data_IF_192706902861
#
_entry.id   IF_192706902861
#
_cell.length_a   1.000
_cell.length_b   1.000
_cell.length_c   1.000
_cell.angle_alpha   90.00
_cell.angle_beta   90.00
_cell.angle_gamma   90.00
#
_symmetry.space_group_name_H-M   'P 1'
#
loop_
_entity.id
_entity.type
_entity.pdbx_description
1 polymer ?
#
# COMPACT_ATOMS: atom_id res chain seq x y z
N UNK A 1 -82.65 33.56 44.10
CA UNK A 1 -81.09 32.53 43.94
C UNK A 1 -80.35 33.17 43.02
N UNK A 2 -78.83 33.64 43.67
CA UNK A 2 -77.94 34.27 42.76
C UNK A 2 -77.07 33.70 42.69
N UNK A 3 -76.46 32.63 41.31
CA UNK A 3 -76.12 31.86 41.20
C UNK A 3 -74.27 32.60 40.81
N UNK A 4 -73.13 31.76 42.15
CA UNK A 4 -71.75 32.50 42.48
C UNK A 4 -70.59 31.75 42.09
N UNK A 5 -70.37 31.89 40.74
CA UNK A 5 -69.48 31.51 39.62
C UNK A 5 -68.42 31.49 40.47
N UNK A 6 -67.29 30.62 40.46
CA UNK A 6 -66.47 30.45 40.96
C UNK A 6 -65.53 30.15 39.47
N UNK A 7 -64.27 31.45 39.43
CA UNK A 7 -63.63 31.47 38.21
C UNK A 7 -61.97 30.90 38.98
N UNK A 8 -62.07 29.52 38.44
CA UNK A 8 -60.49 28.80 38.70
C UNK A 8 -59.60 29.41 37.60
N UNK A 9 -58.82 30.35 38.05
CA UNK A 9 -57.65 30.73 37.59
C UNK A 9 -56.62 29.60 37.49
N UNK A 10 -56.47 28.81 36.73
CA UNK A 10 -55.40 27.81 36.31
C UNK A 10 -54.05 28.70 35.86
N UNK A 11 -53.04 28.89 36.66
CA UNK A 11 -51.74 28.97 36.55
C UNK A 11 -51.63 28.19 35.36
N UNK A 12 -51.38 28.39 33.94
CA UNK A 12 -50.66 27.49 32.91
C UNK A 12 -49.10 28.73 33.30
N UNK A 13 -48.41 27.40 33.74
CA UNK A 13 -46.84 27.95 34.16
C UNK A 13 -46.17 27.91 32.34
N UNK A 14 -46.26 29.32 32.30
CA UNK A 14 -45.16 29.03 30.70
C UNK A 14 -44.14 28.48 30.72
N UNK A 15 -43.47 27.10 30.71
CA UNK A 15 -42.73 26.91 30.54
C UNK A 15 -42.04 27.34 29.47
N UNK A 16 -41.11 28.16 29.17
CA UNK A 16 -40.45 29.21 28.67
C UNK A 16 -39.61 27.89 27.96
N UNK A 17 -39.32 27.59 26.97
CA UNK A 17 -38.53 26.74 25.71
C UNK A 17 -37.66 27.43 25.51
N UNK A 18 -36.54 27.51 26.63
CA UNK A 18 -34.87 27.40 26.37
C UNK A 18 -34.29 25.91 26.54
N UNK A 19 -34.76 25.16 25.80
CA UNK A 19 -34.78 23.78 25.60
C UNK A 19 -33.31 23.02 25.54
N UNK A 20 -32.42 23.86 25.12
CA UNK A 20 -30.86 24.07 25.00
C UNK A 20 -29.97 25.14 25.23
N UNK A 21 -29.13 25.47 25.74
CA UNK A 21 -28.09 26.20 26.04
C UNK A 21 -27.52 26.87 24.30
N UNK A 22 -27.69 28.06 23.77
CA UNK A 22 -27.86 29.04 22.67
C UNK A 22 -26.26 29.24 22.58
N UNK A 23 -25.26 29.11 23.08
CA UNK A 23 -23.96 28.69 23.14
C UNK A 23 -22.97 27.63 23.41
N UNK A 24 -22.03 27.50 23.07
CA UNK A 24 -20.98 26.36 23.58
C UNK A 24 -21.32 25.96 24.74
N UNK A 25 -21.40 24.73 25.44
CA UNK A 25 -21.27 24.62 26.84
C UNK A 25 -19.92 23.84 27.08
N UNK A 26 -19.54 24.58 28.00
CA UNK A 26 -18.42 24.25 28.71
C UNK A 26 -18.84 23.88 30.43
N UNK A 27 -18.92 22.30 30.59
CA UNK A 27 -18.69 21.72 31.96
C UNK A 27 -17.12 21.98 32.77
N UNK A 28 -16.98 22.68 33.73
CA UNK A 28 -15.30 23.04 34.06
C UNK A 28 -15.22 21.97 35.17
N UNK A 29 -16.31 21.55 35.76
CA UNK A 29 -16.24 20.33 36.80
C UNK A 29 -17.79 19.42 36.53
N UNK A 30 -17.04 18.44 37.28
CA UNK A 30 -18.32 17.25 37.54
C UNK A 30 -19.67 17.78 38.36
N UNK A 31 -19.34 18.67 38.99
CA UNK A 31 -20.79 19.64 39.34
C UNK A 31 -21.32 20.33 38.65
N UNK A 32 -20.85 20.54 37.45
CA UNK A 32 -21.63 21.14 35.93
C UNK A 32 -21.92 20.19 35.25
N UNK A 33 -21.32 19.13 34.97
CA UNK A 33 -22.35 17.59 34.50
C UNK A 33 -23.25 17.26 35.17
N UNK A 34 -23.07 16.99 36.69
CA UNK A 34 -24.13 16.93 37.68
C UNK A 34 -25.62 17.76 37.65
N UNK A 35 -24.96 18.93 37.64
CA UNK A 35 -26.49 19.62 37.26
C UNK A 35 -27.12 19.98 35.90
N UNK A 36 -26.36 19.22 34.79
CA UNK A 36 -26.82 19.63 33.57
C UNK A 36 -28.38 19.55 33.22
N UNK A 37 -28.43 18.41 33.55
CA UNK A 37 -30.21 18.20 33.22
C UNK A 37 -30.85 18.75 34.01
N UNK A 38 -30.70 19.44 35.03
CA UNK A 38 -31.55 20.13 36.30
C UNK A 38 -31.47 21.59 35.31
N UNK A 39 -30.20 21.89 34.54
CA UNK A 39 -30.42 23.60 33.98
C UNK A 39 -31.13 23.17 32.83
N UNK A 40 -30.81 22.59 31.99
CA UNK A 40 -31.37 22.29 31.08
C UNK A 40 -32.62 21.10 30.81
N UNK A 41 -33.34 20.76 31.09
CA UNK A 41 -34.11 19.87 31.88
C UNK A 41 -34.71 19.80 30.17
N UNK A 42 -35.35 18.54 29.64
CA UNK A 42 -35.77 17.91 28.19
C UNK A 42 -34.34 18.68 26.80
N UNK A 43 -33.26 18.58 27.34
CA UNK A 43 -32.51 18.88 25.99
C UNK A 43 -31.34 17.94 25.69
N UNK A 44 -32.32 17.48 24.47
CA UNK A 44 -31.76 16.72 23.44
C UNK A 44 -30.77 17.06 22.28
N UNK A 45 -30.63 17.98 21.53
CA UNK A 45 -29.70 18.50 20.61
C UNK A 45 -29.54 19.74 21.11
N UNK A 46 -27.88 19.84 21.23
CA UNK A 46 -27.20 20.96 21.36
C UNK A 46 -26.64 21.76 19.77
N UNK A 47 -27.50 22.73 19.87
CA UNK A 47 -26.64 23.02 18.26
C UNK A 47 -25.47 23.90 18.66
N UNK A 48 -24.53 24.15 19.31
CA UNK A 48 -23.39 24.28 19.82
C UNK A 48 -22.24 23.54 20.49
N UNK A 49 -21.01 23.83 20.70
CA UNK A 49 -20.18 22.70 21.44
C UNK A 49 -20.49 22.10 22.65
N UNK A 50 -20.14 20.84 22.75
CA UNK A 50 -20.15 20.42 24.35
C UNK A 50 -18.59 20.19 24.61
N UNK A 51 -18.29 20.88 25.95
CA UNK A 51 -17.05 21.10 26.18
C UNK A 51 -16.62 20.28 27.00
N UNK A 52 -16.10 19.38 27.85
CA UNK A 52 -15.35 18.62 28.76
C UNK A 52 -14.36 17.96 29.53
N UNK A 53 -13.45 19.19 29.02
CA UNK A 53 -11.93 19.46 29.40
C UNK A 53 -11.33 20.18 30.68
N UNK A 54 -10.27 18.88 31.06
CA UNK A 54 -9.65 19.41 32.48
C UNK A 54 -10.59 19.17 33.53
N UNK A 55 -11.97 18.83 33.72
CA UNK A 55 -12.65 18.54 34.38
C UNK A 55 -12.98 17.43 35.85
N UNK A 56 -11.62 16.71 35.56
CA UNK A 56 -11.64 15.89 36.37
C UNK A 56 -12.65 14.84 36.28
N UNK A 57 -13.62 14.60 35.39
CA UNK A 57 -15.07 14.14 35.21
C UNK A 57 -14.53 12.66 35.63
N UNK A 58 -15.76 12.22 36.31
CA UNK A 58 -15.78 10.34 36.27
C UNK A 58 -17.35 9.70 35.95
N UNK A 59 -17.86 11.01 35.68
CA UNK A 59 -19.61 10.78 35.02
C UNK A 59 -20.36 10.95 34.52
N UNK A 60 -20.21 10.71 33.54
CA UNK A 60 -20.94 11.38 32.44
C UNK A 60 -22.72 11.43 32.52
N UNK A 61 -22.83 10.04 32.93
CA UNK A 61 -25.01 10.11 33.54
C UNK A 61 -25.75 11.30 33.45
N UNK A 62 -25.67 12.31 33.66
CA UNK A 62 -26.62 13.31 33.87
C UNK A 62 -26.78 13.77 31.96
N UNK A 63 -26.26 13.25 31.29
CA UNK A 63 -25.96 14.14 29.67
C UNK A 63 -26.57 13.14 28.97
N UNK A 64 -27.26 11.93 29.57
CA UNK A 64 -28.16 10.46 28.65
C UNK A 64 -29.46 11.15 27.91
N UNK A 65 -29.68 12.57 28.25
CA UNK A 65 -30.99 12.72 27.28
C UNK A 65 -30.27 13.70 25.86
N UNK A 66 -28.85 13.84 25.76
CA UNK A 66 -28.20 14.32 24.72
C UNK A 66 -28.36 13.36 23.02
N UNK A 67 -29.09 13.21 22.29
CA UNK A 67 -28.86 12.86 21.10
C UNK A 67 -27.99 12.92 20.30
N UNK A 68 -28.17 14.28 19.91
CA UNK A 68 -27.18 15.20 19.23
C UNK A 68 -26.63 16.42 19.47
N UNK A 69 -24.96 16.40 18.56
CA UNK A 69 -24.24 17.64 18.87
C UNK A 69 -24.43 17.89 17.40
N UNK A 70 -24.57 19.44 17.07
CA UNK A 70 -24.82 20.23 15.99
C UNK A 70 -22.96 20.83 15.27
N UNK A 71 -22.38 21.26 16.31
CA UNK A 71 -21.10 21.45 16.55
C UNK A 71 -20.21 20.51 17.04
N UNK A 72 -18.79 20.51 17.62
CA UNK A 72 -18.11 19.34 18.11
C UNK A 72 -18.49 19.74 19.19
N UNK A 73 -17.89 17.83 19.89
CA UNK A 73 -17.48 17.55 21.03
C UNK A 73 -16.55 17.01 21.62
N UNK A 74 -15.71 17.48 22.50
CA UNK A 74 -14.55 17.54 23.34
C UNK A 74 -15.07 17.37 24.46
N UNK A 75 -14.13 16.21 25.37
CA UNK A 75 -13.78 14.84 25.96
C UNK A 75 -12.19 15.14 26.12
N UNK A 76 -12.24 15.85 26.62
CA UNK A 76 -10.32 16.35 27.11
C UNK A 76 -9.73 16.28 28.26
N UNK A 77 -8.38 15.33 28.77
CA UNK A 77 -7.68 15.74 29.93
C UNK A 77 -8.50 15.40 30.93
N UNK A 78 -9.60 14.44 31.03
CA UNK A 78 -10.32 13.94 32.26
C UNK A 78 -9.60 12.66 32.85
N UNK A 79 -9.24 13.06 33.66
CA UNK A 79 -7.83 11.77 34.36
C UNK A 79 -8.62 10.32 34.41
N UNK A 80 -9.23 10.74 35.42
CA UNK A 80 -10.78 9.80 36.39
C UNK A 80 -11.89 9.69 35.51
N UNK A 81 -11.82 9.90 34.29
CA UNK A 81 -13.11 9.36 33.52
C UNK A 81 -12.26 7.86 32.98
N UNK A 82 -13.53 7.01 33.39
CA UNK A 82 -13.39 5.41 32.89
C UNK A 82 -14.19 5.02 32.08
N UNK A 83 -15.22 5.24 31.63
CA UNK A 83 -16.24 5.27 30.88
C UNK A 83 -17.14 7.10 30.15
N UNK A 84 -17.65 6.73 29.09
CA UNK A 84 -18.54 7.06 28.28
C UNK A 84 -19.95 7.18 28.59
N UNK A 85 -20.36 6.23 29.51
CA UNK A 85 -21.61 6.17 30.03
C UNK A 85 -22.23 7.22 30.66
N UNK A 86 -23.46 7.47 30.12
CA UNK A 86 -24.06 8.92 29.74
C UNK A 86 -24.14 9.42 28.33
N UNK A 87 -23.54 9.06 27.30
CA UNK A 87 -23.58 9.58 26.08
C UNK A 87 -24.40 8.31 25.21
N UNK A 88 -24.58 7.74 25.83
CA UNK A 88 -25.28 6.02 24.84
C UNK A 88 -26.77 6.44 24.03
N UNK A 89 -27.40 7.71 24.03
CA UNK A 89 -28.46 8.18 22.69
C UNK A 89 -27.48 8.87 21.93
N UNK A 90 -26.39 9.74 21.71
CA UNK A 90 -25.21 10.38 21.01
C UNK A 90 -25.34 9.69 19.64
N UNK A 91 -26.33 10.13 18.82
CA UNK A 91 -26.55 9.24 17.48
C UNK A 91 -25.97 10.21 16.17
N UNK A 92 -25.08 11.26 16.54
CA UNK A 92 -24.57 12.01 15.53
C UNK A 92 -23.68 13.34 15.88
N UNK A 93 -22.83 13.54 15.45
CA UNK A 93 -21.95 14.89 15.89
C UNK A 93 -21.34 15.55 14.81
N UNK A 94 -22.17 16.70 14.33
CA UNK A 94 -22.09 17.50 13.21
C UNK A 94 -20.95 18.20 12.99
N UNK A 95 -19.54 18.31 13.75
CA UNK A 95 -18.43 18.51 13.55
C UNK A 95 -17.66 18.04 13.81
N UNK A 96 -16.52 18.04 14.73
CA UNK A 96 -15.30 17.36 15.20
C UNK A 96 -15.82 16.76 16.74
N UNK A 97 -15.00 15.56 16.60
CA UNK A 97 -15.06 14.56 17.97
C UNK A 97 -13.31 14.98 18.47
N UNK A 98 -13.42 15.27 19.62
CA UNK A 98 -12.09 15.51 20.42
C UNK A 98 -12.54 14.01 21.53
N UNK A 99 -11.93 12.98 21.67
CA UNK A 99 -11.87 11.97 22.44
C UNK A 99 -10.39 12.33 22.85
N UNK A 100 -9.41 12.90 23.70
CA UNK A 100 -8.06 13.05 23.78
C UNK A 100 -7.44 12.96 25.61
N UNK A 101 -6.22 12.30 25.69
CA UNK A 101 -5.82 12.71 27.00
C UNK A 101 -6.42 11.97 27.93
N UNK A 102 -7.60 11.36 28.02
CA UNK A 102 -8.50 10.19 29.43
C UNK A 102 -8.04 9.11 29.41
N UNK A 103 -6.50 9.09 30.51
CA UNK A 103 -5.36 7.75 30.55
C UNK A 103 -6.48 6.86 31.13
N UNK A 104 -7.41 6.96 32.08
CA UNK A 104 -8.19 5.94 32.35
C UNK A 104 -9.63 5.32 31.70
N UNK A 105 -9.61 5.95 30.48
CA UNK A 105 -10.33 5.32 29.88
C UNK A 105 -10.32 4.48 29.13
N UNK A 106 -11.31 3.40 29.33
CA UNK A 106 -11.23 1.88 28.99
C UNK A 106 -12.62 1.85 28.09
N UNK A 107 -13.52 1.96 28.10
CA UNK A 107 -15.06 1.77 28.05
C UNK A 107 -15.60 3.60 26.94
N UNK A 108 -15.88 2.59 25.76
CA UNK A 108 -16.42 3.53 24.89
C UNK A 108 -17.64 2.83 24.50
N UNK A 109 -18.36 1.88 24.72
CA UNK A 109 -19.11 1.22 24.32
C UNK A 109 -20.57 1.84 24.19
N UNK A 110 -20.75 3.26 25.20
CA UNK A 110 -21.70 4.30 24.94
C UNK A 110 -22.28 4.90 24.06
N UNK A 111 -21.10 4.67 22.96
CA UNK A 111 -21.40 5.24 21.42
C UNK A 111 -22.03 4.46 20.40
N UNK A 112 -22.57 3.15 20.74
CA UNK A 112 -23.17 2.45 20.02
C UNK A 112 -24.05 2.45 19.42
N UNK A 113 -25.19 4.13 19.91
CA UNK A 113 -25.78 5.14 18.55
C UNK A 113 -25.29 5.64 17.74
N UNK A 114 -23.72 5.93 17.83
CA UNK A 114 -22.98 7.03 16.91
C UNK A 114 -22.83 6.65 15.60
N UNK A 115 -23.81 6.95 14.74
CA UNK A 115 -23.75 6.65 13.28
C UNK A 115 -22.72 7.60 11.97
N UNK A 116 -22.46 8.85 12.57
CA UNK A 116 -22.01 9.92 11.84
C UNK A 116 -21.25 10.75 12.83
N UNK A 117 -19.69 11.02 12.06
CA UNK A 117 -19.34 12.47 12.77
C UNK A 117 -18.74 13.53 11.27
N UNK A 118 -19.21 15.09 11.23
CA UNK A 118 -19.51 15.35 10.19
C UNK A 118 -18.21 16.06 9.69
N UNK A 119 -17.21 16.65 10.99
CA UNK A 119 -16.07 16.53 10.41
C UNK A 119 -15.08 15.31 10.75
N UNK A 120 -13.67 16.01 11.46
CA UNK A 120 -13.09 15.07 11.99
C UNK A 120 -12.93 14.24 13.31
N UNK A 121 -13.01 13.22 13.62
CA UNK A 121 -12.56 12.43 14.66
C UNK A 121 -10.87 12.48 15.38
N UNK A 122 -10.69 12.63 16.63
CA UNK A 122 -9.59 12.94 17.27
C UNK A 122 -9.78 11.38 18.11
N UNK A 123 -9.06 10.36 18.03
CA UNK A 123 -9.28 9.17 18.98
C UNK A 123 -7.41 9.21 19.61
N UNK A 124 -7.51 10.20 20.13
CA UNK A 124 -5.89 10.20 20.72
C UNK A 124 -5.41 10.05 22.35
N UNK A 125 -4.14 9.40 22.23
CA UNK A 125 -3.62 9.83 23.96
C UNK A 125 -4.59 8.90 25.12
N UNK A 126 -5.59 8.14 24.76
CA UNK A 126 -6.59 7.50 25.24
C UNK A 126 -5.79 6.20 25.97
N UNK A 127 -4.73 5.90 27.24
CA UNK A 127 -3.55 5.03 26.83
C UNK A 127 -4.38 3.88 27.69
N UNK A 128 -5.48 4.01 28.32
CA UNK A 128 -5.94 2.66 29.03
C UNK A 128 -7.26 2.40 28.17
N UNK A 129 -7.18 2.64 26.66
CA UNK A 129 -8.58 1.91 25.58
C UNK A 129 -7.74 0.86 25.04
N UNK A 130 -8.93 -0.48 25.61
CA UNK A 130 -8.19 -1.32 24.65
C UNK A 130 -9.00 -2.13 23.74
N UNK A 131 -10.12 -1.52 23.37
CA UNK A 131 -11.00 -1.86 22.20
C UNK A 131 -11.95 -0.49 21.79
N UNK A 132 -12.41 -0.33 20.80
CA UNK A 132 -13.03 0.42 19.89
C UNK A 132 -14.29 0.06 20.34
N UNK A 133 -15.28 -1.11 20.59
CA UNK A 133 -16.51 -1.49 21.54
C UNK A 133 -16.84 -0.29 21.89
N UNK A 134 -18.35 -0.32 20.79
CA UNK A 134 -19.35 1.23 20.63
C UNK A 134 -19.08 2.14 19.48
N UNK A 135 -18.23 1.34 18.67
CA UNK A 135 -18.10 2.50 17.44
C UNK A 135 -18.73 1.52 16.14
N UNK A 136 -19.53 0.30 16.16
CA UNK A 136 -20.10 -0.86 15.33
C UNK A 136 -21.08 -0.09 14.31
N UNK A 137 -21.81 1.49 14.87
CA UNK A 137 -22.59 1.54 13.99
C UNK A 137 -22.30 2.93 13.30
N UNK A 138 -20.82 3.50 13.54
CA UNK A 138 -20.34 4.63 12.97
C UNK A 138 -19.89 4.40 11.14
N UNK A 139 -20.43 4.84 10.22
CA UNK A 139 -20.70 4.65 9.17
C UNK A 139 -19.60 5.32 8.50
N UNK A 140 -19.32 6.49 8.69
CA UNK A 140 -18.73 7.68 8.29
C UNK A 140 -17.83 8.91 9.14
N UNK A 141 -17.19 9.35 8.70
CA UNK A 141 -16.32 10.50 9.30
C UNK A 141 -15.92 11.25 7.90
N UNK A 142 -16.93 12.31 7.86
CA UNK A 142 -16.60 13.16 6.85
C UNK A 142 -14.74 14.13 6.94
N UNK A 143 -14.76 13.93 7.51
CA UNK A 143 -12.94 14.68 7.07
C UNK A 143 -12.04 14.04 7.46
N UNK A 144 -11.12 14.08 8.73
CA UNK A 144 -10.12 13.13 9.09
C UNK A 144 -10.19 12.30 10.18
N UNK A 145 -9.53 11.13 10.33
CA UNK A 145 -9.58 10.47 11.48
C UNK A 145 -8.52 10.16 11.86
N UNK A 146 -8.20 10.68 13.44
CA UNK A 146 -6.44 10.25 13.76
C UNK A 146 -7.15 9.44 14.97
N UNK A 147 -6.46 8.22 15.01
CA UNK A 147 -6.52 7.10 15.58
C UNK A 147 -4.90 6.81 16.01
N UNK A 148 -4.40 7.76 17.29
CA UNK A 148 -3.25 7.91 18.08
C UNK A 148 -2.62 7.79 19.29
N UNK A 149 -1.62 7.42 19.37
CA UNK A 149 -1.36 7.27 20.88
C UNK A 149 -2.14 6.55 21.70
N UNK A 150 -2.88 5.47 21.36
CA UNK A 150 -3.41 4.67 22.26
C UNK A 150 -2.69 3.52 22.62
N UNK A 151 -1.61 3.29 23.08
CA UNK A 151 -0.98 2.63 23.38
C UNK A 151 -1.44 0.98 23.55
N UNK A 152 -2.50 0.90 24.47
CA UNK A 152 -3.29 -0.22 25.09
C UNK A 152 -4.52 -0.92 23.75
N UNK A 153 -4.64 -0.01 22.64
CA UNK A 153 -5.22 -0.35 21.90
C UNK A 153 -5.11 -1.52 21.10
N UNK A 154 -5.76 -2.99 21.41
CA UNK A 154 -5.73 -4.07 20.89
C UNK A 154 -6.69 -4.41 19.29
N UNK A 155 -8.31 -4.29 19.76
CA UNK A 155 -9.29 -4.20 19.63
C UNK A 155 -9.87 -3.42 18.63
N UNK A 156 -10.35 -2.97 17.07
CA UNK A 156 -10.53 -2.03 16.03
C UNK A 156 -11.66 -2.94 15.58
N UNK A 157 -12.04 -3.61 15.60
CA UNK A 157 -12.88 -4.86 15.17
C UNK A 157 -14.57 -4.00 15.18
N UNK A 158 -14.93 -3.07 16.09
CA UNK A 158 -16.40 -2.50 16.36
C UNK A 158 -16.01 -1.06 14.78
N UNK A 159 -15.05 -1.47 14.04
CA UNK A 159 -14.97 -0.71 13.12
C UNK A 159 -15.90 -1.09 11.35
N UNK A 160 -16.83 -2.26 11.85
CA UNK A 160 -16.73 -2.56 10.57
C UNK A 160 -17.72 -2.39 9.71
N UNK A 161 -18.35 -1.04 10.09
CA UNK A 161 -19.23 -0.27 9.65
C UNK A 161 -18.82 1.29 8.98
N UNK A 162 -17.61 1.02 9.38
CA UNK A 162 -17.22 2.56 8.38
C UNK A 162 -16.76 2.33 7.07
N UNK A 163 -16.91 2.77 6.16
CA UNK A 163 -17.35 2.65 4.44
C UNK A 163 -16.36 3.74 4.33
N UNK A 164 -16.29 5.28 4.40
CA UNK A 164 -15.43 6.28 4.20
C UNK A 164 -14.55 6.63 5.02
N UNK A 165 -13.55 7.74 4.83
CA UNK A 165 -12.82 8.28 5.58
C UNK A 165 -12.64 9.56 4.77
N UNK A 166 -13.35 10.58 4.42
CA UNK A 166 -13.79 11.46 3.87
C UNK A 166 -12.12 12.35 3.54
N UNK A 167 -11.19 12.57 4.13
CA UNK A 167 -10.09 13.18 3.88
C UNK A 167 -9.00 12.10 4.36
N UNK A 168 -8.01 12.39 5.68
CA UNK A 168 -6.98 11.33 5.65
C UNK A 168 -7.40 10.83 6.97
N UNK A 169 -6.90 9.54 6.88
CA UNK A 169 -6.89 8.48 7.90
C UNK A 169 -4.90 8.24 8.42
N UNK A 170 -4.93 8.66 9.74
CA UNK A 170 -4.09 8.70 10.62
C UNK A 170 -4.09 7.79 12.10
N UNK A 171 -3.67 6.50 11.34
CA UNK A 171 -3.39 5.46 12.30
C UNK A 171 -1.77 5.06 12.86
N UNK A 172 -1.59 5.80 13.57
CA UNK A 172 -0.52 6.13 14.33
C UNK A 172 -0.02 6.05 15.73
N UNK A 173 0.98 5.13 16.05
CA UNK A 173 1.42 5.21 17.50
C UNK A 173 0.50 4.53 18.57
N UNK A 174 -0.01 3.08 17.85
CA UNK A 174 -1.23 2.25 18.74
C UNK A 174 -0.28 1.19 18.93
N UNK A 175 0.33 0.74 19.65
CA UNK A 175 1.92 -0.06 20.16
C UNK A 175 1.03 -1.74 20.39
N UNK A 176 -0.03 -1.66 20.94
CA UNK A 176 -0.61 -2.83 21.04
C UNK A 176 -1.70 -3.43 19.74
N UNK A 177 -1.75 -2.36 18.36
CA UNK A 177 -2.67 -2.91 17.86
C UNK A 177 -2.07 -3.92 17.12
N UNK A 178 -2.40 -4.89 16.53
CA UNK A 178 -1.83 -6.27 16.16
C UNK A 178 -2.59 -6.18 14.56
N UNK A 179 -3.98 -6.45 14.51
CA UNK A 179 -4.52 -5.96 12.93
C UNK A 179 -5.70 -4.95 13.27
N UNK A 180 -5.75 -5.10 11.74
CA UNK A 180 -6.90 -3.69 11.04
C UNK A 180 -8.05 -4.06 11.12
N UNK A 181 -8.71 -6.36 11.63
CA UNK A 181 -9.46 -6.36 11.93
C UNK A 181 -10.37 -5.08 12.11
N UNK A 182 -11.70 -4.91 11.58
CA UNK A 182 -13.07 -4.19 11.43
C UNK A 182 -13.09 -2.83 10.31
N UNK A 183 -11.65 -2.91 9.18
CA UNK A 183 -11.59 -1.54 8.21
C UNK A 183 -12.12 -2.86 6.71
N UNK A 184 -13.06 -3.87 6.77
CA UNK A 184 -13.38 -4.74 5.83
C UNK A 184 -14.34 -3.94 4.61
N UNK A 185 -14.81 -2.89 5.07
CA UNK A 185 -15.72 -1.81 4.70
C UNK A 185 -15.72 -0.67 4.04
N UNK A 186 -14.15 -0.74 4.35
CA UNK A 186 -13.64 0.64 4.23
C UNK A 186 -13.10 0.65 2.81
N UNK A 187 -13.93 1.17 1.64
CA UNK A 187 -13.42 1.55 0.28
C UNK A 187 -12.72 2.18 -0.15
N UNK A 188 -12.39 3.51 0.54
CA UNK A 188 -11.63 4.95 -0.25
C UNK A 188 -11.03 5.04 1.04
N UNK A 189 -10.13 6.12 1.19
CA UNK A 189 -9.56 7.35 2.01
C UNK A 189 -9.15 8.85 0.86
N UNK A 190 -10.02 9.39 0.71
CA UNK A 190 -10.26 10.86 0.45
C UNK A 190 -8.66 11.65 0.03
N UNK A 191 -8.12 11.56 1.37
CA UNK A 191 -6.70 11.92 1.04
C UNK A 191 -5.82 11.26 1.13
N UNK A 192 -4.51 11.76 2.34
CA UNK A 192 -3.28 10.76 2.47
C UNK A 192 -4.01 9.57 3.73
N UNK A 193 -3.40 8.52 3.74
CA UNK A 193 -3.67 6.92 4.83
C UNK A 193 -1.88 7.25 4.91
N UNK A 194 -1.82 7.44 6.75
CA UNK A 194 -0.87 7.20 7.27
C UNK A 194 -0.90 6.17 8.59
N UNK A 195 -0.09 4.80 7.96
CA UNK A 195 -0.08 3.19 8.75
C UNK A 195 1.45 3.42 9.37
N UNK A 196 1.88 4.06 10.81
CA UNK A 196 3.07 4.51 10.93
C UNK A 196 2.94 3.79 12.55
N UNK A 197 4.37 3.87 13.13
CA UNK A 197 4.76 3.37 14.03
C UNK A 197 3.70 1.91 14.91
N UNK A 198 3.19 1.23 14.32
CA UNK A 198 1.85 0.38 14.97
C UNK A 198 2.82 -0.50 15.30
N UNK A 199 4.31 -0.84 15.79
CA UNK A 199 4.88 -2.33 15.87
C UNK A 199 4.32 -3.44 16.40
N UNK A 200 3.41 -3.63 16.78
CA UNK A 200 2.80 -5.43 16.98
C UNK A 200 1.55 -5.27 15.92
N UNK A 201 1.51 -4.52 14.94
CA UNK A 201 1.06 -4.26 13.52
C UNK A 201 1.30 -6.12 12.56
N UNK A 202 0.68 -6.69 12.67
CA UNK A 202 1.48 -7.97 12.14
C UNK A 202 0.14 -8.01 10.75
N UNK A 203 -1.05 -7.57 10.83
CA UNK A 203 -2.16 -8.27 9.49
C UNK A 203 -3.05 -6.75 9.40
N UNK A 204 -3.12 -6.66 7.89
CA UNK A 204 -3.77 -5.48 7.38
C UNK A 204 -4.65 -6.26 6.31
N UNK A 205 -4.83 -7.46 6.44
CA UNK A 205 -5.80 -8.33 5.62
C UNK A 205 -6.95 -7.67 5.55
N UNK A 206 -7.48 -7.32 6.77
CA UNK A 206 -8.80 -6.20 6.29
C UNK A 206 -9.28 -5.43 5.18
N UNK A 207 -8.10 -4.54 4.82
CA UNK A 207 -8.05 -3.80 3.79
C UNK A 207 -8.30 -3.90 2.88
N UNK A 208 -8.93 -5.06 2.01
CA UNK A 208 -9.23 -6.24 0.85
C UNK A 208 -10.28 -5.20 0.00
N UNK A 209 -10.87 -4.10 1.00
CA UNK A 209 -11.77 -3.84 0.22
C UNK A 209 -11.38 -2.02 -0.68
N UNK A 210 -9.96 -1.67 0.20
CA UNK A 210 -9.03 -0.01 -0.05
C UNK A 210 -8.75 -0.27 -1.40
N UNK A 211 -9.88 0.39 -2.67
CA UNK A 211 -9.21 0.21 -3.94
C UNK A 211 -8.58 1.54 -4.53
N UNK A 212 -8.40 3.00 -4.02
CA UNK A 212 -8.05 4.05 -3.69
C UNK A 212 -7.49 4.70 -2.80
N UNK A 213 -6.16 5.53 -2.72
CA UNK A 213 -5.78 6.63 -1.76
C UNK A 213 -5.60 7.58 -2.68
N UNK A 214 -6.46 8.85 -2.43
CA UNK A 214 -6.47 10.00 -3.41
C UNK A 214 -5.34 10.89 -2.94
N UNK A 215 -4.52 11.07 -1.82
CA UNK A 215 -2.96 11.65 -2.13
C UNK A 215 -2.01 10.23 -1.42
N UNK A 216 -1.18 10.81 -0.39
CA UNK A 216 0.16 9.64 -0.33
C UNK A 216 -0.38 9.03 0.74
N UNK A 217 0.27 7.88 0.44
CA UNK A 217 0.05 6.55 1.36
C UNK A 217 1.46 6.52 2.36
N UNK A 218 1.54 6.60 3.38
CA UNK A 218 2.70 6.32 4.34
C UNK A 218 2.36 4.88 5.31
N UNK A 219 3.37 4.06 4.76
CA UNK A 219 3.40 2.76 5.52
C UNK A 219 5.26 2.42 5.92
N UNK A 220 4.84 3.07 7.04
CA UNK A 220 6.21 3.46 7.72
C UNK A 220 6.50 2.64 8.84
N UNK A 221 7.73 2.15 9.60
CA UNK A 221 7.96 2.21 10.68
C UNK A 221 6.72 0.68 11.63
N UNK A 222 6.43 -0.04 11.02
CA UNK A 222 5.56 -1.24 11.65
C UNK A 222 6.19 -2.61 11.14
N UNK A 223 7.10 -2.23 12.41
CA UNK A 223 8.36 -3.44 12.30
C UNK A 223 7.60 -4.79 12.25
N UNK A 224 6.48 -5.36 12.76
CA UNK A 224 5.40 -6.40 12.94
C UNK A 224 5.03 -6.82 11.63
N UNK A 225 5.02 -5.69 11.06
CA UNK A 225 4.38 -6.21 9.33
C UNK A 225 5.07 -7.26 8.36
N UNK A 226 4.66 -8.22 7.85
CA UNK A 226 5.34 -9.74 7.25
C UNK A 226 4.97 -9.42 6.00
N UNK A 227 3.65 -9.00 5.77
CA UNK A 227 3.21 -9.09 4.68
C UNK A 227 1.95 -7.70 4.40
N UNK A 228 1.20 -7.49 2.91
CA UNK A 228 0.87 -6.67 2.39
C UNK A 228 -0.62 -7.22 2.17
N UNK A 229 -1.19 -8.49 2.52
CA UNK A 229 -2.07 -9.41 1.74
C UNK A 229 -3.35 -8.47 1.89
N UNK A 230 -3.59 -7.62 2.44
CA UNK A 230 -4.87 -6.60 2.15
C UNK A 230 -5.61 -5.91 0.81
N UNK A 231 -3.85 -5.66 0.59
CA UNK A 231 -3.98 -4.80 -0.49
C UNK A 231 -4.19 -4.54 -2.10
N UNK A 232 -4.63 -6.21 -2.34
CA UNK A 232 -4.94 -6.50 -3.60
C UNK A 232 -5.69 -5.51 -4.05
N UNK A 233 -6.45 -5.57 -3.94
CA UNK A 233 -8.00 -4.32 -4.76
C UNK A 233 -6.95 -2.89 -5.36
N UNK A 234 -5.73 -2.51 -3.86
CA UNK A 234 -5.55 -0.90 -4.45
C UNK A 234 -4.65 -0.74 -6.16
N UNK A 235 -5.93 -0.16 -6.63
CA UNK A 235 -5.58 0.25 -8.19
C UNK A 235 -4.40 1.15 -8.83
N UNK A 236 -4.42 2.79 -7.44
CA UNK A 236 -4.29 3.96 -7.63
C UNK A 236 -3.33 4.43 -6.13
N UNK A 237 -1.94 5.28 -5.91
CA UNK A 237 -1.95 6.20 -5.09
C UNK A 237 -1.95 7.41 -6.02
N UNK A 238 -2.48 8.49 -5.21
CA UNK A 238 -2.63 9.50 -6.31
C UNK A 238 -1.14 10.64 -6.24
N UNK A 239 -0.77 10.34 -5.57
CA UNK A 239 0.37 11.52 -4.88
C UNK A 239 1.84 10.46 -4.56
N UNK A 240 2.14 10.18 -3.71
CA UNK A 240 3.58 9.84 -2.97
C UNK A 240 3.03 8.60 -2.15
N UNK A 241 4.05 7.39 -2.52
CA UNK A 241 4.05 6.27 -1.99
C UNK A 241 4.99 5.96 -1.41
N UNK A 242 5.03 5.81 -0.24
CA UNK A 242 6.10 5.95 0.96
C UNK A 242 6.25 4.39 2.08
N UNK A 243 6.94 3.49 1.24
CA UNK A 243 7.03 2.23 2.16
C UNK A 243 8.50 2.19 2.60
N UNK A 244 8.37 2.48 3.98
CA UNK A 244 9.40 2.54 4.73
C UNK A 244 9.62 2.51 6.16
N UNK A 245 11.31 1.87 6.44
CA UNK A 245 11.56 1.18 7.50
C UNK A 245 10.39 -0.01 7.98
N UNK A 246 9.81 -1.25 7.29
CA UNK A 246 8.93 -2.22 7.85
C UNK A 246 10.41 -3.32 7.70
N UNK A 247 11.08 -3.52 8.74
CA UNK A 247 12.11 -4.54 8.69
C UNK A 247 11.86 -5.68 8.55
N UNK A 248 10.34 -6.23 8.90
CA UNK A 248 9.78 -7.83 8.68
C UNK A 248 9.60 -8.02 7.70
N UNK A 249 8.93 -6.73 6.56
CA UNK A 249 8.39 -6.91 5.16
C UNK A 249 8.92 -7.58 4.35
N UNK A 250 8.42 -9.28 4.26
CA UNK A 250 8.97 -9.98 3.23
C UNK A 250 8.05 -10.09 2.09
N UNK A 251 6.61 -9.78 1.97
CA UNK A 251 5.80 -10.10 1.46
C UNK A 251 4.78 -8.90 0.72
N UNK A 252 4.82 -8.30 -0.87
CA UNK A 252 4.02 -7.00 -1.00
C UNK A 252 4.03 -7.89 -1.91
N UNK A 253 3.41 -9.26 -2.34
CA UNK A 253 2.65 -9.44 -3.73
C UNK A 253 1.01 -9.01 -3.91
N UNK A 254 0.81 -8.52 -2.55
CA UNK A 254 -1.32 -8.03 -2.83
C UNK A 254 -0.67 -6.76 -3.57
N UNK A 255 0.32 -5.99 -4.01
CA UNK A 255 0.11 -4.84 -4.85
C UNK A 255 0.19 -4.97 -5.82
N UNK A 256 -0.02 -6.41 -6.89
CA UNK A 256 -0.17 -6.89 -8.04
C UNK A 256 -1.42 -5.97 -8.72
N UNK A 257 -2.22 -5.46 -7.80
CA UNK A 257 -2.85 -4.43 -8.74
C UNK A 257 -2.42 -3.29 -8.72
N UNK A 258 -1.53 -2.70 -8.16
CA UNK A 258 -1.47 -1.33 -8.21
C UNK A 258 -0.41 -0.77 -9.94
N UNK A 259 -1.32 -0.18 -10.27
CA UNK A 259 -1.01 0.26 -11.55
C UNK A 259 0.15 1.94 -12.19
N UNK A 260 -0.88 2.94 -10.76
CA UNK A 260 0.04 3.61 -11.20
C UNK A 260 0.11 4.85 -9.26
N UNK A 261 1.37 5.00 -9.24
CA UNK A 261 1.65 6.12 -8.07
C UNK A 261 1.83 7.81 -9.20
N UNK A 262 1.18 8.52 -8.05
CA UNK A 262 0.67 9.65 -9.25
C UNK A 262 2.28 10.91 -8.97
N UNK A 263 2.89 10.44 -8.01
CA UNK A 263 3.75 11.19 -7.49
C UNK A 263 5.28 10.45 -7.50
N UNK A 264 5.95 10.42 -6.19
CA UNK A 264 7.09 9.77 -5.94
C UNK A 264 7.10 8.46 -5.23
N UNK A 265 7.80 7.27 -5.61
CA UNK A 265 7.56 6.06 -4.55
C UNK A 265 8.69 5.79 -3.99
N UNK A 266 9.26 5.98 -2.33
CA UNK A 266 9.99 5.43 -2.09
C UNK A 266 9.86 4.19 -0.92
N UNK A 267 10.49 3.60 -1.70
CA UNK A 267 10.72 1.98 -1.33
C UNK A 267 12.45 2.25 -0.51
N UNK A 268 11.98 2.24 1.07
CA UNK A 268 13.17 2.51 2.07
C UNK A 268 13.48 1.44 3.22
N UNK A 269 14.58 0.90 3.29
CA UNK A 269 14.97 0.75 4.93
C UNK A 269 13.83 -0.97 5.15
N UNK A 270 13.18 -1.70 4.13
CA UNK A 270 12.27 -2.43 4.43
C UNK A 270 13.27 -4.01 4.34
N UNK A 271 14.38 -3.94 5.49
CA UNK A 271 15.28 -5.17 6.18
C UNK A 271 14.83 -6.81 5.32
N UNK A 272 13.91 -6.91 5.17
CA UNK A 272 13.34 -7.97 5.18
C UNK A 272 12.98 -8.55 3.70
N UNK A 273 12.22 -7.39 2.65
CA UNK A 273 11.72 -7.12 1.69
C UNK A 273 13.06 -8.13 0.56
N UNK A 274 12.43 -9.24 -0.06
CA UNK A 274 13.04 -10.13 -1.13
C UNK A 274 12.88 -10.36 -2.44
N UNK A 275 11.70 -9.49 -2.52
CA UNK A 275 11.19 -9.41 -3.94
C UNK A 275 10.51 -8.32 -4.22
N UNK A 276 10.28 -7.89 -5.39
CA UNK A 276 9.47 -6.84 -6.34
C UNK A 276 7.82 -7.60 -6.78
N UNK A 277 8.19 -8.70 -6.95
CA UNK A 277 6.90 -9.47 -7.80
C UNK A 277 5.50 -8.86 -7.78
N UNK A 278 5.15 -8.15 -6.92
CA UNK A 278 4.11 -7.56 -6.42
C UNK A 278 3.68 -6.36 -7.06
N UNK A 279 4.66 -5.88 -8.06
CA UNK A 279 4.46 -4.64 -8.74
C UNK A 279 4.48 -5.11 -10.04
N UNK A 280 4.17 -6.27 -10.14
CA UNK A 280 4.29 -6.82 -11.84
C UNK A 280 3.26 -5.38 -13.04
N UNK A 281 2.27 -4.73 -12.21
CA UNK A 281 1.35 -3.66 -13.18
C UNK A 281 1.28 -2.56 -12.51
N UNK A 282 2.84 -2.32 -12.12
CA UNK A 282 3.16 -1.29 -11.51
C UNK A 282 3.61 -0.41 -12.92
N UNK A 283 3.12 0.28 -14.06
CA UNK A 283 3.48 0.97 -14.92
C UNK A 283 3.62 2.53 -14.97
N UNK A 284 3.34 3.53 -13.84
CA UNK A 284 4.02 4.85 -14.20
C UNK A 284 4.29 5.27 -13.21
N UNK A 285 5.12 5.85 -12.62
CA UNK A 285 5.46 6.86 -11.43
C UNK A 285 5.41 8.21 -11.66
N UNK A 286 5.03 9.13 -11.05
CA UNK A 286 4.63 10.65 -11.70
C UNK A 286 5.73 11.37 -11.57
N UNK A 287 6.85 11.12 -10.80
CA UNK A 287 7.85 12.04 -10.41
C UNK A 287 9.26 10.87 -10.52
N UNK A 288 9.78 10.68 -8.77
CA UNK A 288 11.32 9.73 -8.82
C UNK A 288 10.75 8.56 -7.80
N UNK A 289 11.25 7.82 -8.56
CA UNK A 289 11.59 5.97 -7.47
C UNK A 289 13.16 6.49 -6.85
N UNK A 290 12.48 5.71 -5.69
CA UNK A 290 14.01 5.59 -5.01
C UNK A 290 13.63 4.20 -4.18
N UNK A 291 14.61 3.20 -4.61
CA UNK A 291 14.75 2.26 -3.86
C UNK A 291 16.46 2.32 -3.28
N UNK A 292 16.42 2.20 -1.71
CA UNK A 292 17.22 2.75 -0.84
C UNK A 292 17.47 1.06 -0.04
N UNK A 293 18.69 0.95 0.61
CA UNK A 293 18.73 -0.38 1.83
C UNK A 293 17.68 -1.16 2.01
N UNK A 294 17.33 -1.75 1.22
CA UNK A 294 16.45 -3.32 1.25
C UNK A 294 17.79 -4.10 1.01
N UNK A 295 18.08 -4.67 2.21
CA UNK A 295 19.25 -5.41 2.18
C UNK A 295 18.98 -6.83 2.00
N UNK A 296 17.89 -7.61 1.81
CA UNK A 296 17.59 -8.80 1.27
C UNK A 296 17.07 -8.98 0.08
N UNK A 297 16.89 -7.31 -0.71
CA UNK A 297 16.31 -7.35 -2.06
C UNK A 297 17.33 -8.04 -2.65
N UNK A 298 17.09 -8.91 -3.90
CA UNK A 298 18.14 -9.83 -4.77
C UNK A 298 17.73 -9.46 -5.99
N UNK A 299 16.21 -8.91 -6.39
CA UNK A 299 16.21 -9.10 -7.94
C UNK A 299 14.52 -8.21 -7.53
N UNK A 300 14.60 -7.04 -8.89
CA UNK A 300 13.31 -6.05 -9.24
C UNK A 300 12.74 -6.13 -10.45
N UNK A 301 12.85 -7.42 -10.79
CA UNK A 301 12.13 -7.78 -12.66
C UNK A 301 10.30 -7.75 -12.20
N UNK A 302 10.23 -8.16 -11.05
CA UNK A 302 9.03 -7.09 -10.73
C UNK A 302 8.33 -6.05 -11.41
N UNK A 303 9.86 -5.47 -11.84
CA UNK A 303 9.03 -4.00 -12.07
C UNK A 303 9.29 -3.83 -13.47
N UNK A 304 8.88 -4.89 -14.56
CA UNK A 304 9.55 -4.71 -15.93
C UNK A 304 7.80 -4.12 -16.74
N UNK A 305 7.01 -4.21 -15.67
CA UNK A 305 5.95 -3.44 -16.54
C UNK A 305 6.04 -2.13 -16.31
N UNK A 306 7.10 -1.67 -15.47
CA UNK A 306 7.30 0.02 -15.35
C UNK A 306 7.67 0.80 -16.98
N UNK A 307 7.33 1.67 -17.45
CA UNK A 307 7.29 2.33 -18.50
C UNK A 307 7.76 3.81 -18.39
N UNK A 308 7.16 4.37 -17.01
CA UNK A 308 7.09 5.63 -17.16
C UNK A 308 7.77 5.93 -15.70
N UNK A 309 8.82 6.80 -15.51
CA UNK A 309 9.40 7.54 -14.38
C UNK A 309 9.98 8.81 -14.89
N UNK A 310 8.48 10.19 -14.05
CA UNK A 310 9.25 11.07 -14.72
C UNK A 310 10.65 11.99 -14.63
N UNK A 311 11.05 11.61 -13.56
CA UNK A 311 12.38 12.57 -12.75
C UNK A 311 13.58 11.28 -12.62
N UNK A 312 13.28 11.67 -11.40
CA UNK A 312 14.68 10.59 -11.39
C UNK A 312 14.38 8.89 -10.65
N UNK A 313 15.08 8.31 -10.96
CA UNK A 313 14.88 6.75 -10.97
C UNK A 313 16.43 6.20 -9.75
N UNK A 314 16.61 6.02 -9.06
CA UNK A 314 17.23 5.74 -7.66
C UNK A 314 17.07 4.57 -7.22
N UNK A 315 18.58 3.65 -7.54
CA UNK A 315 18.48 2.54 -7.16
C UNK A 315 20.01 2.58 -6.10
N UNK A 316 19.75 2.18 -4.71
CA UNK A 316 21.01 2.62 -3.98
C UNK A 316 21.31 1.48 -2.29
N UNK A 317 22.95 1.65 -2.64
CA UNK A 317 22.58 0.45 -0.53
C UNK A 317 21.59 -0.96 -0.63
N UNK A 318 21.26 -1.21 -1.87
CA UNK A 318 20.86 -2.68 -1.84
C UNK A 318 21.45 -3.79 -1.70
N UNK A 319 22.30 -3.80 -0.45
CA UNK A 319 23.76 -4.71 -0.63
C UNK A 319 23.27 -6.36 -1.38
N UNK A 320 22.17 -6.88 -1.31
CA UNK A 320 21.94 -8.18 -2.19
C UNK A 320 21.44 -8.15 -3.22
N UNK A 321 20.99 -7.01 -4.17
CA UNK A 321 20.70 -6.47 -5.12
C UNK A 321 21.42 -7.21 -6.56
N UNK A 322 21.15 -7.98 -7.02
CA UNK A 322 21.85 -8.83 -8.25
C UNK A 322 21.40 -8.69 -9.64
N UNK A 323 20.05 -8.53 -9.34
CA UNK A 323 19.26 -8.49 -10.84
C UNK A 323 18.65 -7.11 -10.64
N UNK A 324 18.98 -6.50 -11.55
CA UNK A 324 18.59 -5.01 -11.69
C UNK A 324 18.20 -5.14 -13.45
N UNK A 325 18.24 -6.09 -14.31
CA UNK A 325 17.77 -5.75 -15.89
C UNK A 325 16.44 -6.15 -16.38
N UNK A 326 15.48 -4.82 -16.39
CA UNK A 326 14.30 -4.14 -16.21
C UNK A 326 14.61 -3.18 -17.82
N UNK A 327 13.40 -3.54 -18.89
CA UNK A 327 13.24 -2.98 -19.85
C UNK A 327 13.26 -1.34 -19.67
N UNK A 328 12.71 -0.75 -18.57
CA UNK A 328 12.93 0.34 -17.88
C UNK A 328 14.31 1.09 -17.71
N UNK A 329 15.04 0.62 -17.51
CA UNK A 329 17.00 0.51 -16.87
C UNK A 329 17.57 0.48 -18.34
N UNK A 330 17.32 -0.52 -19.35
CA UNK A 330 18.03 -1.10 -20.34
C UNK A 330 17.65 -0.86 -21.98
N UNK A 331 16.67 -1.09 -21.77
CA UNK A 331 15.90 -0.52 -23.05
C UNK A 331 15.03 1.26 -23.45
N UNK A 332 15.16 1.86 -21.88
CA UNK A 332 14.41 3.41 -22.19
C UNK A 332 15.77 3.83 -22.22
N UNK A 333 15.29 5.36 -23.06
CA UNK A 333 15.91 6.42 -23.53
C UNK A 333 16.17 7.21 -22.49
N UNK A 334 16.76 6.49 -20.56
CA UNK A 334 16.71 7.34 -19.72
C UNK A 334 18.04 8.16 -19.03
N UNK A 335 18.45 9.22 -19.17
CA UNK A 335 19.38 10.32 -18.39
C UNK A 335 19.44 10.17 -17.09
N UNK A 336 18.16 10.20 -15.97
CA UNK A 336 18.12 10.20 -14.96
C UNK A 336 17.92 8.94 -14.03
N UNK A 337 18.96 7.41 -14.46
CA UNK A 337 18.87 6.44 -13.72
C UNK A 337 20.65 6.77 -12.98
N UNK A 338 19.69 6.27 -11.50
CA UNK A 338 21.64 6.23 -10.78
C UNK A 338 21.19 5.17 -9.93
N UNK A 339 22.05 4.14 -10.53
CA UNK A 339 22.30 2.76 -9.83
C UNK A 339 23.92 2.64 -8.80
N UNK A 340 23.78 2.57 -7.72
CA UNK A 340 25.16 2.40 -6.58
C UNK A 340 24.82 1.98 -5.67
N UNK A 341 26.14 1.16 -5.61
CA UNK A 341 26.03 0.39 -3.58
C UNK A 341 25.36 -0.74 -3.56
N UNK A 342 25.18 -1.20 -4.68
CA UNK A 342 24.81 -2.81 -4.76
C UNK A 342 25.29 -3.95 -5.07
N UNK A 343 25.04 -4.97 -5.16
CA UNK A 343 25.78 -5.80 -5.47
C UNK A 343 26.28 -6.04 -6.71
N UNK A 344 27.03 -7.28 -7.48
CA UNK A 344 27.92 -7.14 -8.79
C UNK A 344 26.44 -7.69 -9.27
N UNK A 345 26.20 -7.49 -10.63
CA UNK A 345 25.12 -7.24 -11.93
C UNK A 345 24.03 -6.09 -11.51
N UNK A 346 24.06 -5.59 -10.60
CA UNK A 346 23.27 -4.33 -10.19
C UNK A 346 23.71 -3.58 -9.69
N UNK A 347 25.41 -3.01 -9.74
CA UNK A 347 26.17 -1.84 -9.05
C UNK A 347 26.34 -0.75 -9.97
N UNK A 348 25.91 -0.66 -11.29
CA UNK A 348 25.61 0.45 -12.14
C UNK A 348 24.92 0.04 -13.34
N UNK A 349 24.80 1.20 -14.14
CA UNK A 349 24.26 0.84 -15.71
C UNK A 349 24.59 -0.10 -16.33
N UNK A 350 26.06 -0.56 -16.77
CA UNK A 350 26.53 -1.13 -17.35
C UNK A 350 26.48 -2.20 -17.10
N UNK A 351 26.91 -2.65 -15.45
CA UNK A 351 26.59 -3.96 -15.05
C UNK A 351 24.96 -4.63 -14.96
N UNK A 352 23.89 -3.53 -14.99
CA UNK A 352 22.16 -4.03 -14.86
C UNK A 352 22.63 -4.04 -16.18
N UNK A 353 22.65 -3.78 -17.48
CA UNK A 353 22.40 -4.26 -18.61
C UNK A 353 23.46 -4.77 -19.71
N UNK A 354 24.31 -5.93 -18.73
CA UNK A 354 25.66 -6.07 -19.15
C UNK A 354 24.92 -7.71 -19.75
N UNK A 355 23.70 -8.16 -19.25
CA UNK A 355 23.07 -9.70 -19.52
C UNK A 355 22.94 -8.88 -21.08
N UNK A 356 23.94 -9.00 -21.77
CA UNK A 356 24.29 -9.37 -23.61
C UNK A 356 25.52 -9.90 -23.66
N UNK A 357 26.22 -10.91 -23.12
CA UNK A 357 27.14 -11.80 -23.80
C UNK A 357 27.02 -13.78 -23.56
N UNK A 358 25.12 -13.61 -23.14
CA UNK A 358 25.01 -14.87 -23.79
C UNK A 358 23.72 -13.91 -25.16
N UNK A 359 24.57 -13.84 -26.39
CA UNK A 359 23.65 -13.95 -27.67
C UNK A 359 22.69 -15.35 -27.18
N UNK A 360 21.81 -15.40 -26.92
CA UNK A 360 21.27 -16.79 -26.90
C UNK A 360 21.33 -17.52 -27.98
N UNK A 361 22.29 -18.20 -28.59
CA UNK A 361 23.29 -18.32 -29.93
C UNK A 361 21.74 -19.26 -30.10
N UNK A 362 20.90 -18.58 -31.23
CA UNK A 362 19.87 -19.18 -32.11
C UNK A 362 21.50 -20.06 -32.94
N UNK A 363 21.54 -21.52 -32.62
CA UNK A 363 22.23 -22.26 -33.26
C UNK A 363 22.14 -22.17 -34.59
N UNK A 364 22.99 -21.30 -35.13
CA UNK A 364 22.80 -21.58 -36.88
C UNK A 364 22.79 -22.66 -36.77
N UNK A 365 21.59 -23.40 -37.12
CA UNK A 365 21.75 -24.98 -37.82
C UNK A 365 21.87 -25.07 -39.45
N UNK A 366 22.55 -25.35 -39.65
CA UNK A 366 23.20 -25.71 -41.39
C UNK A 366 22.62 -26.77 -41.68
N UNK A 367 21.60 -26.71 -42.21
CA UNK A 367 21.12 -27.48 -43.10
C UNK A 367 21.52 -27.75 -44.22
N UNK A 368 21.81 -28.95 -44.23
CA UNK A 368 22.61 -29.72 -45.46
C UNK A 368 21.93 -30.78 -46.28
N UNK A 369 21.43 -30.55 -48.22
CA UNK A 369 20.77 -31.64 -48.42
C UNK A 369 21.41 -31.16 -50.01
N UNK A 370 20.95 -32.19 -50.82
CA UNK A 370 21.04 -33.84 -50.20
C UNK A 370 22.27 -34.36 -49.35
N UNK A 371 22.15 -35.01 -48.25
CA UNK A 371 22.52 -36.02 -47.86
C UNK A 371 22.51 -37.01 -47.18
N UNK A 372 22.44 -38.45 -47.99
CA UNK A 372 23.55 -39.16 -49.07
C UNK A 372 23.59 -37.50 -50.16
N UNK A 373 24.12 -37.56 -51.07
CA UNK A 373 24.18 -37.11 -52.00
C UNK A 373 25.04 -37.58 -53.54
N UNK A 374 25.00 -37.46 -54.92
CA UNK A 374 25.76 -38.25 -56.28
C UNK A 374 26.14 -37.36 -56.91
N UNK A 375 26.46 -35.68 -55.99
CA UNK A 375 26.81 -35.30 -57.16
C UNK A 375 27.20 -33.91 -56.22
N UNK A 376 26.06 -32.95 -56.10
CA UNK A 376 25.86 -31.38 -55.42
C UNK A 376 25.22 -31.93 -54.22
N UNK A 377 25.87 -30.85 -52.88
CA UNK A 377 24.94 -30.15 -51.79
C UNK A 377 24.60 -28.97 -51.75
N UNK A 378 23.62 -28.72 -50.96
CA UNK A 378 23.04 -27.20 -50.79
C UNK A 378 23.22 -26.66 -49.12
N UNK A 379 23.96 -26.16 -48.90
CA UNK A 379 23.50 -25.36 -47.35
C UNK A 379 22.56 -24.39 -47.05
N UNK A 380 21.71 -24.47 -46.24
CA UNK A 380 21.01 -23.30 -45.96
C UNK A 380 21.31 -23.01 -44.66
N UNK A 381 21.90 -21.59 -44.93
CA UNK A 381 22.22 -20.75 -43.66
C UNK A 381 21.98 -19.46 -43.28
N UNK A 382 21.88 -18.87 -42.77
CA UNK A 382 21.37 -17.56 -42.78
C UNK A 382 22.91 -16.67 -42.69
N UNK A 383 23.89 -17.06 -42.62
CA UNK A 383 25.24 -15.89 -42.81
C UNK A 383 26.12 -17.08 -43.67
N UNK A 384 26.84 -16.30 -44.07
CA UNK A 384 28.00 -16.30 -45.28
C UNK A 384 28.74 -17.06 -44.76
N UNK A 385 29.58 -18.06 -44.96
CA UNK A 385 30.33 -19.48 -44.60
C UNK A 385 32.04 -19.35 -45.84
N UNK A 386 32.20 -19.77 -44.41
CA UNK A 386 33.87 -20.57 -45.04
C UNK A 386 33.67 -21.68 -44.99
N UNK A 387 33.66 -22.49 -46.12
CA UNK A 387 33.43 -24.40 -45.70
C UNK A 387 35.03 -25.06 -46.56
N UNK A 388 34.96 -25.67 -45.48
CA UNK A 388 36.12 -26.64 -45.62
C UNK A 388 35.82 -28.06 -45.90
N UNK A 389 36.09 -29.16 -46.61
CA UNK A 389 35.79 -30.37 -47.02
C UNK A 389 37.26 -31.18 -46.55
N UNK A 390 37.11 -32.70 -46.23
CA UNK A 390 37.90 -33.04 -45.43
C UNK A 390 38.06 -34.62 -45.39
N UNK A 391 38.26 -35.38 -46.45
CA UNK A 391 38.29 -36.59 -46.21
C UNK A 391 38.67 -37.36 -44.66
N UNK A 392 37.95 -38.66 -44.68
CA UNK A 392 38.35 -39.66 -43.48
C UNK A 392 39.93 -39.59 -42.78
N UNK A 393 40.76 -39.58 -43.33
CA UNK A 393 42.33 -39.07 -42.93
C UNK A 393 42.74 -37.86 -42.74
N UNK A 394 42.06 -36.75 -42.47
CA UNK A 394 41.61 -35.34 -42.00
C UNK A 394 42.42 -34.41 -42.90
N UNK A 395 42.83 -34.99 -44.48
CA UNK A 395 43.23 -34.35 -45.31
C UNK A 395 42.04 -33.10 -45.89
N UNK A 396 42.27 -31.64 -45.96
CA UNK A 396 41.60 -31.02 -46.29
C UNK A 396 41.33 -31.06 -47.81
N UNK A 397 40.65 -31.59 -48.47
CA UNK A 397 40.44 -31.65 -50.01
C UNK A 397 39.32 -30.37 -51.20
N UNK A 398 38.92 -29.57 -50.38
CA UNK A 398 38.22 -28.38 -50.74
C UNK A 398 37.90 -27.36 -49.52
N UNK A 399 38.15 -25.79 -50.56
CA UNK A 399 37.97 -24.93 -49.41
C UNK A 399 37.10 -23.91 -50.23
N UNK A 400 35.73 -23.66 -49.70
CA UNK A 400 34.76 -22.38 -50.51
C UNK A 400 33.74 -21.60 -50.15
N UNK A 401 33.61 -20.57 -50.97
CA UNK A 401 32.61 -20.03 -49.63
C UNK A 401 31.13 -19.85 -50.28
N UNK A 402 30.81 -21.03 -51.32
CA UNK A 402 29.62 -20.95 -52.28
C UNK A 402 28.96 -22.27 -51.31
N UNK A 403 27.49 -21.83 -51.03
CA UNK A 403 26.41 -22.52 -50.38
C UNK A 403 26.04 -24.38 -51.20
N UNK A 404 26.45 -24.11 -52.51
CA UNK A 404 26.18 -25.28 -53.49
C UNK A 404 27.75 -25.64 -53.99
N UNK A 405 27.99 -26.88 -53.53
CA UNK A 405 29.53 -27.56 -53.27
C UNK A 405 29.23 -28.74 -54.21
N UNK A 406 29.78 -28.77 -55.45
CA UNK A 406 29.86 -30.10 -56.31
C UNK A 406 30.85 -30.97 -56.24
N UNK A 407 30.46 -32.08 -56.06
CA UNK A 407 30.77 -33.12 -55.41
C UNK A 407 31.47 -34.64 -56.55
N UNK A 408 31.12 -34.17 -57.80
CA UNK A 408 30.71 -34.75 -58.49
C UNK A 408 31.85 -36.24 -58.82
N UNK A 409 33.23 -35.15 -58.67
CA UNK A 409 34.62 -35.23 -59.55
C UNK A 409 35.40 -36.38 -57.94
N UNK A 410 34.64 -36.22 -57.04
CA UNK A 410 35.43 -36.67 -55.21
C UNK A 410 34.68 -38.63 -55.44
N UNK A 411 35.54 -39.01 -55.39
CA UNK A 411 35.42 -40.81 -54.56
C UNK A 411 34.20 -40.76 -54.04
N UNK A 412 33.57 -41.78 -53.70
CA UNK A 412 32.28 -42.30 -52.84
C UNK A 412 33.04 -42.75 -51.61
N UNK A 413 31.96 -42.31 -50.40
CA UNK A 413 33.12 -42.40 -49.36
C UNK A 413 32.68 -41.02 -48.13
N UNK A 414 32.73 -41.02 -46.92
CA UNK A 414 32.49 -40.56 -45.92
C UNK A 414 33.13 -38.89 -45.59
N UNK A 415 33.07 -37.94 -45.92
CA UNK A 415 33.74 -36.62 -45.99
C UNK A 415 32.82 -35.88 -44.52
N UNK A 416 34.11 -35.36 -44.32
CA UNK A 416 33.72 -34.15 -42.74
C UNK A 416 33.78 -32.38 -43.44
N UNK A 417 32.19 -31.72 -43.13
CA UNK A 417 32.63 -30.80 -43.81
C UNK A 417 32.26 -29.69 -42.62
N UNK A 418 33.26 -29.01 -42.77
CA UNK A 418 33.56 -27.74 -41.55
C UNK A 418 32.55 -26.24 -42.36
N UNK A 419 32.13 -25.83 -41.31
CA UNK A 419 31.60 -24.34 -41.94
C UNK A 419 32.20 -23.85 -40.95
N UNK A 420 32.96 -22.37 -41.09
CA UNK A 420 33.07 -21.30 -40.35
C UNK A 420 32.46 -20.46 -40.63
N UNK A 421 31.49 -20.07 -39.78
CA UNK A 421 30.53 -18.49 -39.33
C UNK A 421 31.82 -17.33 -39.29
N UNK A 422 31.54 -16.44 -40.42
CA UNK A 422 32.34 -15.01 -40.88
C UNK A 422 31.77 -14.00 -39.49
N UNK A 423 31.13 -14.37 -38.68
CA UNK A 423 30.53 -13.01 -37.74
C UNK A 423 30.98 -13.37 -36.52
N UNK A 424 31.30 -14.59 -35.78
CA UNK A 424 31.26 -15.37 -34.75
C UNK A 424 32.58 -15.70 -34.23
N UNK A 425 33.29 -16.71 -35.70
CA UNK A 425 34.25 -17.56 -35.85
C UNK A 425 33.64 -18.60 -35.24
N UNK A 426 32.56 -19.04 -35.75
CA UNK A 426 32.29 -20.40 -34.59
C UNK A 426 32.28 -21.62 -35.79
N UNK A 427 32.73 -22.87 -35.77
CA UNK A 427 32.92 -23.69 -36.46
C UNK A 427 32.73 -25.51 -36.13
N UNK A 428 31.63 -25.60 -37.08
CA UNK A 428 30.85 -26.52 -36.73
C UNK A 428 30.89 -27.81 -38.02
N UNK A 429 31.00 -28.72 -37.36
CA UNK A 429 31.46 -30.30 -38.11
C UNK A 429 30.34 -31.08 -38.56
N UNK A 430 29.91 -31.38 -40.21
CA UNK A 430 29.10 -32.53 -40.26
C UNK A 430 29.45 -33.16 -41.08
N UNK A 431 29.00 -34.28 -41.25
CA UNK A 431 29.52 -35.74 -41.02
C UNK A 431 28.48 -35.75 -42.84
N UNK A 432 29.29 -36.01 -43.90
CA UNK A 432 28.45 -35.87 -45.30
C UNK A 432 29.38 -37.55 -46.12
N UNK A 433 27.80 -37.58 -46.96
CA UNK A 433 27.76 -38.98 -47.50
C UNK A 433 27.93 -38.90 -49.24
N UNK A 434 28.89 -39.08 -49.62
CA UNK A 434 28.99 -39.81 -51.21
C UNK A 434 28.84 -40.49 -51.69
N UNK A 435 27.80 -41.36 -52.38
CA UNK A 435 27.25 -42.49 -53.28
C UNK A 435 27.67 -42.19 -54.72
#
# INVERSE_FOLDING_TARGET
MKTLTILTIFFISFNCFSQCPNSDIVLSSQNDIDNFSTNYPNCTQLNNSLKIEGTNATNLSPLSSITSVNNSVFIKDNVGLTSLTGLSNLATIGSNFFLENNASLTDISALNGLTSIGLSFYLKDNVGLTSLTGLSNLATIGSNFFLENNASLTDISALNGLTSIGLSFYLKDNGGLTSLTGLSSLATIGSNFFLENNASLTDISALIGLTSIGLSFYLKDNGGLTSLTGLSSLATIGSNFFLENNASLTDISALNGLTSIGLSFYLKDNGGLTSLTGLSSLATIGSNFFLENNASLTDITGLNALVTVSNNFYIQNNSNLTNCNIDYICNGSNSNITISNNNTGCNDITEACSALSIIDEEINTVKIYPNPTKGFINLISNNLLNVELYDMLGKKVLTTNNIKIDLSSFKTGIYLLKVKSRDNGSIETYRLIKE
#
